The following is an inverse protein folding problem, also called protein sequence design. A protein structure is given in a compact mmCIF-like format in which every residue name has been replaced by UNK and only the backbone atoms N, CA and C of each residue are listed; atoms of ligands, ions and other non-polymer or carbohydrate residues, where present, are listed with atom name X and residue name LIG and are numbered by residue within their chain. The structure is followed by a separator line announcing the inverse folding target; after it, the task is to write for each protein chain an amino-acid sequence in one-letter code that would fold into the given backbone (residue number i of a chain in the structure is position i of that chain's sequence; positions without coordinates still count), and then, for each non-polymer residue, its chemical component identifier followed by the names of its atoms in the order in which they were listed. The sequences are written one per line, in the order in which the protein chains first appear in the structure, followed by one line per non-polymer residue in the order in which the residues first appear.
data_IF_388041706627
#
_entry.id   IF_388041706627
#
_cell.length_a   1.000
_cell.length_b   1.000
_cell.length_c   1.000
_cell.angle_alpha   90.00
_cell.angle_beta   90.00
_cell.angle_gamma   90.00
#
_symmetry.space_group_name_H-M   'P 1'
#
loop_
_entity.id
_entity.type
_entity.pdbx_description
1 polymer ?
#
# COMPACT_ATOMS: atom_id res chain seq x y z
N UNK A 1 9.36 0.20 -19.88
CA UNK A 1 8.43 1.25 -18.90
C UNK A 1 8.92 1.91 -17.76
N UNK A 2 9.99 2.74 -17.70
CA UNK A 2 10.90 3.41 -16.46
C UNK A 2 9.65 4.29 -15.33
N UNK A 3 8.75 4.52 -15.53
CA UNK A 3 7.27 5.09 -14.93
C UNK A 3 6.78 3.66 -13.97
N UNK A 4 6.89 3.03 -14.44
CA UNK A 4 6.05 1.86 -13.35
C UNK A 4 7.01 1.07 -12.35
N UNK A 5 8.51 1.00 -12.99
CA UNK A 5 9.66 0.12 -11.97
C UNK A 5 9.69 1.42 -11.01
N UNK A 6 9.70 2.72 -11.10
CA UNK A 6 9.53 3.79 -9.66
C UNK A 6 8.71 3.54 -9.21
N UNK A 7 7.20 3.58 -9.43
CA UNK A 7 6.17 3.34 -8.71
C UNK A 7 6.25 1.88 -7.81
N UNK A 8 6.56 0.42 -8.46
CA UNK A 8 7.34 -0.68 -7.50
C UNK A 8 8.11 -0.36 -6.83
N UNK A 9 8.81 0.27 -6.70
CA UNK A 9 10.32 0.88 -5.94
C UNK A 9 9.51 1.94 -4.97
N UNK A 10 8.71 2.69 -4.96
CA UNK A 10 7.91 3.80 -4.30
C UNK A 10 7.49 2.75 -2.99
N UNK A 11 6.33 1.87 -3.65
CA UNK A 11 5.63 1.13 -3.03
C UNK A 11 6.35 0.20 -1.94
N UNK A 12 7.84 -0.18 -2.65
CA UNK A 12 8.72 -0.84 -1.56
C UNK A 12 9.19 -0.10 -0.62
N UNK A 13 9.05 0.72 -0.58
CA UNK A 13 10.12 1.67 0.30
C UNK A 13 8.85 2.39 1.09
N UNK A 14 7.55 2.89 0.72
CA UNK A 14 6.62 3.16 1.63
C UNK A 14 6.27 2.38 2.46
N UNK A 15 5.89 0.83 1.92
CA UNK A 15 5.77 -0.89 2.83
C UNK A 15 6.80 -0.73 4.13
N UNK A 16 8.31 -0.86 3.96
CA UNK A 16 9.07 -0.82 4.26
C UNK A 16 9.27 0.69 5.59
N UNK A 17 8.85 1.97 5.28
CA UNK A 17 8.20 3.03 6.27
C UNK A 17 7.16 2.70 7.09
N UNK A 18 6.81 1.92 6.62
CA UNK A 18 5.36 1.62 7.44
C UNK A 18 5.95 0.79 8.64
N UNK A 19 6.59 -0.51 7.79
CA UNK A 19 6.68 -1.44 8.61
C UNK A 19 7.88 -1.23 10.02
N UNK A 20 8.76 -0.55 9.40
CA UNK A 20 9.42 0.72 10.54
C UNK A 20 8.85 1.83 11.50
N UNK A 21 8.20 2.16 11.05
CA UNK A 21 7.38 3.37 11.54
C UNK A 21 5.95 2.41 12.85
N UNK A 22 5.53 1.97 12.31
CA UNK A 22 4.87 1.07 13.28
C UNK A 22 3.29 2.00 13.41
N UNK A 23 3.25 2.02 14.71
CA UNK A 23 2.18 2.66 15.03
C UNK A 23 2.20 4.35 14.67
N UNK A 24 3.35 5.00 14.68
CA UNK A 24 3.86 6.24 13.97
C UNK A 24 3.05 6.59 12.57
N UNK A 25 2.48 5.34 11.77
CA UNK A 25 2.27 5.36 10.38
C UNK A 25 0.52 5.84 10.33
N UNK A 26 0.13 5.94 11.48
CA UNK A 26 -1.59 5.76 11.71
C UNK A 26 -1.59 7.11 10.83
N UNK A 27 -0.82 8.53 11.59
CA UNK A 27 -1.06 9.84 11.23
C UNK A 27 -0.77 10.36 9.20
N UNK A 28 -0.82 9.28 8.73
CA UNK A 28 -0.42 8.82 7.59
C UNK A 28 -1.26 7.90 6.97
N UNK A 29 -1.71 7.10 7.20
CA UNK A 29 -2.90 6.19 6.90
C UNK A 29 -3.71 6.56 5.85
N UNK A 30 -4.77 7.86 6.19
CA UNK A 30 -5.67 8.27 5.62
C UNK A 30 -5.36 8.72 4.45
N UNK A 31 -4.13 9.63 4.51
CA UNK A 31 -3.41 10.06 3.07
C UNK A 31 -2.94 8.65 2.09
N UNK A 32 -2.58 8.15 2.75
CA UNK A 32 -1.77 6.32 1.65
C UNK A 32 -2.65 5.74 1.49
N UNK A 33 -3.77 5.01 1.87
CA UNK A 33 -4.50 4.58 2.13
C UNK A 33 -5.16 4.51 0.52
N UNK A 34 -5.80 5.38 0.26
CA UNK A 34 -6.84 5.60 -0.97
C UNK A 34 -6.25 5.33 -2.00
N UNK A 35 -4.30 5.51 -2.37
CA UNK A 35 -3.60 5.53 -3.60
C UNK A 35 -3.64 3.96 -3.43
N UNK A 36 -3.04 3.90 -2.76
CA UNK A 36 -2.93 2.29 -2.30
C UNK A 36 -3.83 1.42 -3.47
N UNK A 37 -5.32 1.56 -2.74
CA UNK A 37 -6.59 1.07 -3.14
C UNK A 37 -6.90 1.62 -4.53
N UNK A 38 -6.53 2.45 -4.95
CA UNK A 38 -6.93 3.13 -5.98
C UNK A 38 -5.67 2.39 -7.61
N UNK A 39 -4.72 1.71 -7.00
CA UNK A 39 -3.68 1.30 -7.64
C UNK A 39 -4.44 -0.22 -7.66
N UNK A 40 -4.50 -1.07 -6.46
CA UNK A 40 -5.03 -2.27 -6.58
C UNK A 40 -6.41 -2.38 -7.48
N UNK A 41 -7.46 -2.09 -7.69
CA UNK A 41 -8.17 -1.49 -8.82
C UNK A 41 -8.05 -1.51 -9.79
N UNK A 42 -7.40 -0.21 -10.36
CA UNK A 42 -7.08 0.17 -11.43
C UNK A 42 -6.33 -0.62 -12.46
N UNK A 43 -5.09 -1.71 -11.59
CA UNK A 43 -3.66 -2.24 -11.98
C UNK A 43 -4.23 -3.60 -12.47
N UNK A 44 -5.05 -3.81 -13.61
CA UNK A 44 -5.63 -4.93 -13.92
C UNK A 44 -5.38 -5.84 -14.86
N UNK A 45 -4.74 -4.55 -15.92
CA UNK A 45 -3.83 -5.25 -17.09
C UNK A 45 -2.26 -6.21 -16.09
N UNK A 46 -2.34 -6.88 -17.44
CA UNK A 46 -1.47 -8.52 -17.22
C UNK A 46 0.25 -7.40 -16.95
N UNK A 47 0.55 -6.44 -17.88
CA UNK A 47 1.19 -5.52 -17.85
C UNK A 47 1.70 -4.85 -15.94
N UNK A 48 0.71 -4.60 -14.97
CA UNK A 48 0.60 -4.02 -13.98
C UNK A 48 0.36 -5.03 -12.88
N UNK A 49 0.88 -6.28 -13.07
CA UNK A 49 1.05 -7.39 -11.97
C UNK A 49 1.59 -6.99 -11.04
N UNK A 50 2.74 -6.93 -11.54
CA UNK A 50 3.15 -6.75 -10.40
C UNK A 50 3.58 -5.62 -9.27
N UNK A 51 2.64 -4.66 -10.23
CA UNK A 51 2.80 -3.51 -9.46
C UNK A 51 1.24 -3.49 -8.38
N UNK A 52 0.46 -4.38 -8.84
CA UNK A 52 -0.39 -4.71 -8.27
C UNK A 52 -0.59 -5.43 -6.82
N UNK A 53 0.14 -6.62 -7.38
CA UNK A 53 0.89 -7.08 -6.01
C UNK A 53 1.84 -6.51 -4.88
N UNK A 54 2.51 -5.18 -5.31
CA UNK A 54 3.40 -4.44 -4.61
C UNK A 54 2.04 -3.59 -3.92
N UNK A 55 1.42 -3.38 -4.56
CA UNK A 55 0.61 -2.42 -3.50
C UNK A 55 -0.78 -3.64 -3.30
N UNK A 56 -0.54 -4.65 -2.88
CA UNK A 56 -1.45 -5.20 -1.86
C UNK A 56 -0.41 -5.57 -0.92
N UNK A 57 0.63 -5.96 -0.66
CA UNK A 57 1.42 -6.10 0.05
C UNK A 57 2.16 -4.73 1.20
N UNK A 58 2.22 -3.50 0.15
CA UNK A 58 2.56 -2.52 0.90
C UNK A 58 0.64 -2.55 1.81
N UNK A 59 -0.52 -2.72 1.46
CA UNK A 59 -1.54 -2.07 2.23
C UNK A 59 -1.88 -3.63 3.32
N UNK A 60 -1.05 -4.52 3.32
CA UNK A 60 -1.04 -5.35 4.39
C UNK A 60 -0.11 -4.82 5.66
N UNK A 61 1.20 -4.07 4.85
CA UNK A 61 2.06 -4.05 5.64
C UNK A 61 1.58 -3.33 6.63
N UNK A 62 1.19 -1.63 6.03
CA UNK A 62 0.19 -0.47 6.45
C UNK A 62 -0.53 -1.03 7.28
N UNK A 63 -1.54 -1.77 7.09
CA UNK A 63 -2.66 -2.20 7.86
C UNK A 63 -2.05 -3.00 8.89
N UNK A 64 -1.07 -3.68 9.41
CA UNK A 64 -0.21 -4.43 10.30
C UNK A 64 0.66 -3.28 10.87
N UNK A 65 0.69 -2.06 10.80
CA UNK A 65 1.62 -0.64 11.40
C UNK A 65 0.61 -0.11 12.35
N UNK A 66 -0.53 0.21 11.59
CA UNK A 66 -1.51 1.59 12.54
C UNK A 66 -2.52 0.10 13.08
N UNK A 67 -2.66 -0.52 13.09
CA UNK A 67 -3.21 -2.03 14.06
C UNK A 67 -4.74 -2.11 13.63
N UNK A 68 -5.50 -2.88 14.34
CA UNK A 68 -6.78 -3.35 13.89
C UNK A 68 -8.00 -2.08 13.73
N UNK A 69 -7.96 -1.64 14.32
CA UNK A 69 -8.72 -0.55 14.68
C UNK A 69 -8.68 0.48 13.62
N UNK A 70 -7.74 0.46 13.12
CA UNK A 70 -7.48 2.14 11.78
C UNK A 70 -7.81 1.17 10.64
N UNK A 71 -6.77 -0.08 10.57
CA UNK A 71 -7.30 -0.58 9.39
C UNK A 71 -8.79 -1.47 9.09
N UNK A 72 -9.61 -1.77 9.93
CA UNK A 72 -10.62 -2.38 9.96
C UNK A 72 -11.70 -2.12 8.88
N UNK A 73 -12.14 -0.77 8.40
CA UNK A 73 -12.68 -0.78 7.60
C UNK A 73 -12.58 -0.87 6.28
N UNK A 74 -11.22 -0.72 6.01
CA UNK A 74 -10.55 -1.39 4.87
C UNK A 74 -10.01 -2.92 4.85
N UNK A 75 -10.45 -3.31 6.12
CA UNK A 75 -10.13 -4.73 5.85
C UNK A 75 -11.25 -5.38 5.34
N UNK A 76 -12.45 -4.92 5.24
CA UNK A 76 -13.84 -5.49 4.65
C UNK A 76 -14.46 -5.52 3.50
N UNK A 77 -13.67 -4.85 2.19
CA UNK A 77 -13.82 -4.70 1.28
C UNK A 77 -12.38 -5.79 0.43
#
# INVERSE_FOLDING_TARGET
NGKQMVQEGALTALASVADSSQEHFQKYYDAVIPYLKAILVNATDKSNRMLRAKSMECISLVGMAVGKEKFRADAKQ
#
